data_IF_052647659891
#
_entry.id   IF_052647659891
#
_cell.length_a   1.000
_cell.length_b   1.000
_cell.length_c   1.000
_cell.angle_alpha   90.00
_cell.angle_beta   90.00
_cell.angle_gamma   90.00
#
_symmetry.space_group_name_H-M   'P 1'
#
loop_
_entity.id
_entity.type
_entity.pdbx_description
1 polymer ?
#
# COMPACT_ATOMS: atom_id res chain seq x y z
N UNK A 1 5.69 23.98 -8.20
CA UNK A 1 6.33 22.51 -8.70
C UNK A 1 5.13 21.36 -7.69
N UNK A 2 4.04 21.20 -8.82
CA UNK A 2 2.87 20.26 -8.58
C UNK A 2 3.50 18.79 -8.14
N UNK A 3 3.67 18.06 -6.73
CA UNK A 3 3.55 16.72 -6.44
C UNK A 3 3.04 16.50 -7.68
N UNK A 4 2.74 15.33 -8.38
CA UNK A 4 1.58 14.47 -9.01
C UNK A 4 1.39 13.37 -7.81
N UNK A 5 0.25 13.99 -7.03
CA UNK A 5 0.10 12.78 -5.92
C UNK A 5 -0.64 11.80 -6.99
N UNK A 6 -1.15 10.79 -6.40
CA UNK A 6 -2.05 9.30 -6.90
C UNK A 6 -3.46 9.82 -7.12
N UNK A 7 -3.83 9.73 -8.14
CA UNK A 7 -5.08 9.82 -7.93
C UNK A 7 -6.25 9.17 -7.41
N UNK A 8 -7.07 9.52 -6.82
CA UNK A 8 -8.13 9.30 -6.04
C UNK A 8 -8.55 7.72 -6.65
N UNK A 9 -9.09 6.72 -5.35
CA UNK A 9 -9.36 5.90 -5.79
C UNK A 9 -10.93 5.90 -6.49
N UNK A 10 -10.84 4.94 -7.46
CA UNK A 10 -12.16 4.68 -8.05
C UNK A 10 -13.41 4.02 -7.51
N UNK A 11 -12.68 3.28 -6.20
CA UNK A 11 -13.51 2.01 -6.15
C UNK A 11 -13.40 1.77 -4.38
N UNK A 12 -14.00 1.22 -3.39
CA UNK A 12 -13.67 1.15 -2.30
C UNK A 12 -12.88 -0.37 -1.96
N UNK A 13 -11.47 -0.26 -1.01
CA UNK A 13 -11.18 -1.22 -0.74
C UNK A 13 -11.03 -1.42 0.62
N UNK A 14 -10.61 -2.71 0.80
CA UNK A 14 -10.59 -3.18 2.43
C UNK A 14 -10.43 -1.75 3.72
N UNK A 15 -9.26 -1.19 3.23
CA UNK A 15 -8.99 -0.02 4.22
C UNK A 15 -9.32 1.68 3.75
N UNK A 16 -9.95 1.62 2.32
CA UNK A 16 -10.10 3.40 2.10
C UNK A 16 -11.47 3.02 1.66
N UNK A 17 -12.41 4.17 1.39
CA UNK A 17 -13.37 4.51 0.29
C UNK A 17 -12.98 4.82 -1.02
N UNK A 18 -14.18 4.75 -2.27
CA UNK A 18 -14.20 5.20 -3.00
C UNK A 18 -13.63 7.14 -2.96
N UNK A 19 -12.99 7.74 -3.54
CA UNK A 19 -12.34 9.31 -3.51
C UNK A 19 -11.30 9.54 -2.80
N UNK A 20 -11.07 8.54 -1.96
CA UNK A 20 -9.53 8.17 -0.90
C UNK A 20 -8.23 8.26 -2.05
N UNK A 21 -7.18 9.05 -1.53
CA UNK A 21 -5.74 8.37 -2.23
C UNK A 21 -5.12 7.49 -0.84
N UNK A 22 -4.88 6.21 -1.29
CA UNK A 22 -4.44 5.41 -0.28
C UNK A 22 -3.31 4.32 -0.76
N UNK A 23 -2.01 4.23 -0.10
CA UNK A 23 -0.86 3.48 -1.14
C UNK A 23 -1.38 2.04 0.01
N UNK A 24 -0.86 1.10 -0.75
CA UNK A 24 -0.62 -0.38 -0.14
C UNK A 24 0.30 -1.28 -0.56
N UNK A 25 1.78 -1.54 0.80
CA UNK A 25 2.66 -1.87 0.50
C UNK A 25 3.00 -3.42 1.50
N UNK A 26 3.77 -4.17 1.04
CA UNK A 26 3.60 -5.19 1.79
C UNK A 26 5.02 -5.61 2.64
N UNK A 27 5.51 -6.17 3.40
CA UNK A 27 6.76 -6.54 4.13
C UNK A 27 7.64 -7.32 3.54
N UNK A 28 7.24 -7.77 2.56
CA UNK A 28 8.22 -8.59 1.80
C UNK A 28 7.41 -9.08 0.45
N UNK A 29 8.52 -8.96 -0.51
CA UNK A 29 8.08 -8.98 -1.57
C UNK A 29 7.43 -10.03 -2.13
N UNK A 30 7.58 -11.58 -1.97
CA UNK A 30 6.63 -12.47 -2.27
C UNK A 30 5.22 -12.33 -2.03
N UNK A 31 5.42 -11.71 -1.11
CA UNK A 31 3.71 -11.57 -0.40
C UNK A 31 2.82 -10.29 -1.22
N UNK A 32 4.43 -9.32 -2.05
CA UNK A 32 3.39 -8.40 -3.00
C UNK A 32 2.95 -8.51 -4.33
N UNK A 33 3.70 -9.74 -4.51
CA UNK A 33 3.53 -10.75 -5.68
C UNK A 33 1.67 -11.38 -5.37
N UNK A 34 2.38 -12.67 -4.20
CA UNK A 34 1.20 -13.22 -4.23
C UNK A 34 -0.21 -12.48 -4.07
N UNK A 35 -0.16 -11.55 -3.40
CA UNK A 35 -1.12 -10.25 -3.11
C UNK A 35 -2.11 -9.89 -4.21
N UNK A 36 -1.05 -9.25 -5.06
CA UNK A 36 -1.64 -8.25 -6.02
C UNK A 36 -1.73 -9.14 -6.93
N UNK A 37 -1.57 -11.01 -7.35
CA UNK A 37 -2.31 -12.09 -7.97
C UNK A 37 -3.21 -12.54 -7.85
N UNK A 38 -3.77 -12.88 -6.46
CA UNK A 38 -5.36 -12.94 -5.75
C UNK A 38 -5.79 -11.84 -5.86
N UNK A 39 -5.68 -10.21 -5.52
CA UNK A 39 -6.78 -9.15 -5.46
C UNK A 39 -7.07 -8.73 -6.81
N UNK A 40 -6.26 -9.24 -7.78
CA UNK A 40 -6.27 -8.80 -9.30
C UNK A 40 -7.32 -9.94 -9.69
N UNK A 41 -8.26 -11.33 -9.02
CA UNK A 41 -8.86 -11.97 -9.61
C UNK A 41 -7.97 -12.78 -10.80
N UNK A 42 -6.42 -12.72 -10.72
CA UNK A 42 -6.24 -13.24 -11.82
C UNK A 42 -5.63 -12.25 -13.56
N UNK A 43 -6.50 -11.60 -13.24
CA UNK A 43 -6.05 -10.31 -14.54
C UNK A 43 -4.24 -10.02 -14.50
N UNK A 44 -3.85 -10.33 -15.04
CA UNK A 44 -2.38 -10.05 -15.43
C UNK A 44 -2.65 -8.77 -15.90
N UNK A 45 -1.69 -7.90 -15.47
CA UNK A 45 -1.58 -6.36 -15.95
C UNK A 45 -0.34 -6.84 -16.84
N UNK A 46 0.05 -5.90 -17.88
CA UNK A 46 0.37 -5.78 -19.13
C UNK A 46 2.04 -5.47 -18.45
N UNK A 47 2.29 -4.76 -17.47
CA UNK A 47 3.10 -3.97 -16.68
C UNK A 47 3.18 -4.17 -15.46
N UNK A 48 4.44 -4.40 -14.85
CA UNK A 48 4.48 -4.81 -13.34
C UNK A 48 5.35 -4.22 -13.15
N UNK A 49 5.65 -3.69 -12.01
CA UNK A 49 6.85 -2.86 -11.55
C UNK A 49 6.96 -2.92 -9.71
N UNK A 50 8.39 -3.62 -9.41
CA UNK A 50 8.64 -3.92 -8.37
C UNK A 50 9.33 -2.43 -7.62
N UNK A 51 8.46 -1.82 -6.72
CA UNK A 51 8.83 -1.17 -5.88
C UNK A 51 9.87 -1.03 -4.67
N UNK A 52 10.48 -0.92 -3.92
CA UNK A 52 11.51 -0.62 -2.52
C UNK A 52 11.05 0.51 -2.35
N UNK A 53 10.29 0.66 -0.76
CA UNK A 53 9.98 1.96 -0.26
C UNK A 53 10.52 1.75 0.83
N UNK A 54 11.52 2.83 0.95
CA UNK A 54 12.07 2.94 2.93
C UNK A 54 11.42 4.30 2.96
N UNK A 55 10.60 4.16 4.66
CA UNK A 55 10.17 4.91 5.51
C UNK A 55 11.24 6.35 5.94
N UNK A 56 10.64 7.15 6.36
CA UNK A 56 11.59 8.21 7.17
C UNK A 56 11.64 7.54 7.92
N UNK A 57 12.70 8.12 9.04
CA UNK A 57 12.90 8.04 10.29
C UNK A 57 11.67 8.73 11.38
N UNK A 58 11.33 9.94 10.80
CA UNK A 58 9.73 10.18 11.62
C UNK A 58 8.72 10.52 11.51
N UNK A 59 8.42 9.08 10.12
CA UNK A 59 6.90 8.54 10.18
C UNK A 59 6.94 7.90 11.19
N UNK A 60 5.61 8.03 11.91
CA UNK A 60 5.19 6.72 12.93
C UNK A 60 4.05 5.90 12.08
N UNK A 61 4.43 5.27 12.25
CA UNK A 61 3.53 4.08 11.72
C UNK A 61 2.75 2.85 13.03
N UNK A 62 1.68 2.70 13.04
CA UNK A 62 0.65 2.34 13.87
C UNK A 62 0.75 0.59 13.75
N UNK A 63 1.19 0.04 14.65
CA UNK A 63 0.84 -1.24 14.39
C UNK A 63 -0.61 -1.96 15.11
N UNK A 64 -1.23 -2.38 14.09
CA UNK A 64 -2.79 -2.76 14.67
C UNK A 64 -2.45 -4.44 15.11
N UNK A 65 -1.39 -5.55 14.75
CA UNK A 65 -1.59 -6.33 15.35
C UNK A 65 -2.39 -7.36 14.44
N UNK A 66 -2.46 -8.58 15.43
CA UNK A 66 -3.98 -9.57 15.05
C UNK A 66 -5.19 -9.28 15.58
N UNK A 67 -5.54 -8.32 16.58
CA UNK A 67 -6.69 -8.32 16.88
C UNK A 67 -7.65 -7.48 16.94
N UNK A 68 -6.65 -5.78 16.30
CA UNK A 68 -7.97 -4.62 15.99
C UNK A 68 -8.64 -5.07 14.56
N UNK A 69 -9.93 -4.81 14.85
CA UNK A 69 -11.13 -4.72 13.76
C UNK A 69 -10.75 -3.83 12.86
N UNK A 70 -10.02 -4.16 11.58
CA UNK A 70 -9.74 -3.21 10.75
C UNK A 70 -10.67 -2.94 9.86
N UNK A 71 -11.08 -1.15 9.40
CA UNK A 71 -12.06 -0.88 9.08
C UNK A 71 -11.70 -0.25 7.58
N UNK A 72 -12.87 0.21 6.77
CA UNK A 72 -12.73 1.31 6.03
C UNK A 72 -12.05 2.81 6.17
N UNK A 73 -12.27 2.98 7.37
CA UNK A 73 -11.87 4.55 8.49
C UNK A 73 -10.55 4.73 8.25
N UNK A 74 -9.85 3.36 7.94
CA UNK A 74 -8.67 3.35 8.86
C UNK A 74 -7.87 4.72 8.45
N UNK A 75 -7.96 5.37 7.31
CA UNK A 75 -7.81 6.39 6.68
C UNK A 75 -7.92 7.64 7.63
N UNK A 76 -9.04 7.54 8.17
CA UNK A 76 -9.59 8.76 8.71
C UNK A 76 -8.75 8.68 9.87
N UNK A 77 -8.66 7.58 10.85
CA UNK A 77 -7.99 7.56 12.11
C UNK A 77 -6.37 7.63 11.71
N UNK A 78 -5.91 7.25 11.16
CA UNK A 78 -4.34 7.65 10.79
C UNK A 78 -4.22 8.92 10.62
N UNK A 79 -5.11 9.69 9.92
CA UNK A 79 -5.42 11.40 10.01
C UNK A 79 -5.67 12.33 11.23
N UNK A 80 -6.45 11.66 11.85
CA UNK A 80 -7.25 11.83 12.97
C UNK A 80 -5.52 12.19 14.22
N UNK A 81 -5.08 10.95 14.45
CA UNK A 81 -3.47 10.65 15.14
C UNK A 81 -2.38 10.80 14.24
N UNK A 82 -2.31 11.86 13.38
CA UNK A 82 -1.15 11.77 12.31
C UNK A 82 -0.17 10.67 12.27
N UNK A 83 -0.66 9.29 11.57
CA UNK A 83 -0.16 8.50 11.48
C UNK A 83 0.40 8.47 10.04
N UNK A 84 1.73 8.05 9.71
CA UNK A 84 2.02 7.86 8.56
C UNK A 84 1.28 6.71 7.70
N UNK A 85 1.11 5.60 8.51
CA UNK A 85 0.34 4.32 7.99
C UNK A 85 0.09 3.50 9.33
N UNK A 86 -0.19 2.41 8.94
CA UNK A 86 -0.43 1.29 9.77
C UNK A 86 -0.15 -0.05 8.68
N UNK A 87 0.79 -0.83 9.59
CA UNK A 87 1.08 -2.42 9.66
C UNK A 87 -0.60 -3.31 9.88
N UNK A 88 -1.01 -4.02 9.11
CA UNK A 88 -2.39 -4.70 9.20
C UNK A 88 -1.71 -5.73 8.79
N UNK A 89 -1.85 -7.48 9.57
CA UNK A 89 -2.25 -8.26 9.34
C UNK A 89 -3.14 -8.46 7.52
N UNK A 90 -2.68 -9.11 6.98
CA UNK A 90 -3.24 -10.04 5.68
C UNK A 90 -3.70 -11.31 6.10
N UNK A 91 -5.14 -11.85 5.26
CA UNK A 91 -5.62 -12.78 5.16
C UNK A 91 -4.76 -14.01 4.19
N UNK A 92 -3.89 -13.50 3.26
CA UNK A 92 -3.13 -13.96 2.34
C UNK A 92 -2.59 -15.51 2.75
N UNK A 93 -1.83 -14.62 4.27
CA UNK A 93 -0.66 -15.81 4.99
C UNK A 93 -0.51 -15.32 6.40
N UNK A 94 -0.42 -16.19 7.10
CA UNK A 94 -0.43 -15.77 8.28
C UNK A 94 0.33 -14.93 9.19
N UNK A 95 1.75 -15.02 9.03
CA UNK A 95 3.00 -13.97 8.85
C UNK A 95 2.75 -12.67 8.05
N UNK A 96 1.75 -12.56 7.18
CA UNK A 96 1.66 -11.75 6.06
C UNK A 96 1.44 -10.03 6.68
N UNK A 97 2.29 -9.36 6.44
CA UNK A 97 1.74 -7.93 7.08
C UNK A 97 1.89 -6.88 5.42
N UNK A 98 0.81 -5.90 5.57
CA UNK A 98 0.27 -5.07 4.81
C UNK A 98 0.60 -3.67 5.22
N UNK A 99 0.82 -2.87 4.73
CA UNK A 99 1.11 -1.49 4.74
C UNK A 99 0.43 -0.50 4.75
N UNK A 100 -0.98 0.24 4.85
CA UNK A 100 -1.53 0.94 4.72
C UNK A 100 -1.06 2.36 5.12
N UNK A 101 -0.82 3.25 3.65
CA UNK A 101 -0.57 4.76 4.37
C UNK A 101 -1.22 5.80 3.70
N UNK A 102 -0.96 7.05 4.70
CA UNK A 102 -1.90 8.14 3.97
C UNK A 102 -0.77 8.78 3.12
N UNK A 103 -1.17 9.00 1.94
CA UNK A 103 -0.81 10.04 1.07
C UNK A 103 -0.56 11.84 1.30
N UNK A 104 -1.83 12.22 2.03
CA UNK A 104 -1.89 13.28 2.39
C UNK A 104 -1.03 13.26 4.10
N UNK A 105 -0.51 12.56 4.63
CA UNK A 105 0.48 12.61 5.75
C UNK A 105 1.80 13.48 5.62
N UNK A 106 2.40 14.55 6.27
CA UNK A 106 3.16 15.50 5.68
C UNK A 106 4.96 14.58 5.36
N UNK A 107 4.84 14.28 5.95
CA UNK A 107 6.29 12.86 5.76
C UNK A 107 6.14 11.98 4.47
N UNK A 108 5.43 11.53 4.01
CA UNK A 108 5.07 10.92 2.52
C UNK A 108 5.78 11.10 1.89
N UNK A 109 5.88 12.60 1.78
CA UNK A 109 7.01 13.10 0.54
C UNK A 109 8.04 12.76 0.76
N UNK A 110 8.77 12.33 1.94
CA UNK A 110 10.29 11.75 2.06
C UNK A 110 10.25 10.46 2.25
N UNK A 111 9.37 9.16 2.31
CA UNK A 111 9.44 7.89 1.28
C UNK A 111 9.96 8.05 0.67
N UNK A 112 11.13 7.47 0.63
CA UNK A 112 12.21 7.07 -0.90
C UNK A 112 11.87 5.89 -1.58
N UNK A 113 11.68 5.75 -3.09
CA UNK A 113 11.57 4.49 -3.75
C UNK A 113 12.53 4.02 -4.69
N UNK A 114 13.13 3.19 -4.65
CA UNK A 114 13.64 2.43 -5.48
C UNK A 114 13.16 1.60 -6.45
N UNK A 115 13.04 1.99 -7.67
CA UNK A 115 12.68 0.73 -8.63
C UNK A 115 13.38 -0.40 -8.73
N UNK A 116 12.94 -1.30 -8.63
CA UNK A 116 14.09 -2.57 -8.56
C UNK A 116 14.18 -3.25 -10.07
N UNK A 117 12.68 -3.61 -10.57
CA UNK A 117 12.60 -4.08 -12.06
C UNK A 117 10.93 -3.70 -12.48
N UNK A 118 11.23 -4.10 -13.73
CA UNK A 118 9.62 -3.93 -14.89
C UNK A 118 9.41 -5.48 -15.33
N UNK A 119 8.54 -6.22 -15.00
CA UNK A 119 8.18 -7.64 -15.68
C UNK A 119 7.68 -6.82 -17.10
N UNK A 120 8.14 -7.15 -17.93
CA UNK A 120 7.41 -6.96 -19.51
C UNK A 120 7.02 -8.55 -19.49
N UNK A 121 5.73 -8.31 -19.94
CA UNK A 121 4.96 -10.41 -20.58
C UNK A 121 5.72 -10.78 -21.32
N UNK A 122 6.00 -12.25 -21.33
CA UNK A 122 6.65 -12.73 -22.35
C UNK A 122 6.07 -12.85 -23.67
N UNK A 123 4.73 -13.40 -23.51
CA UNK A 123 4.03 -13.63 -24.53
C UNK A 123 3.31 -12.14 -25.26
N UNK A 124 3.89 -11.29 -25.62
CA UNK A 124 3.37 -10.04 -27.12
C UNK A 124 4.58 -9.59 -27.38
N UNK A 125 5.53 -10.46 -28.23
CA UNK A 125 6.86 -10.22 -29.32
C UNK A 125 6.11 -10.63 -30.74
#
# INVERSE_FOLDING_TARGET
MEHAGAEPATYDGLFHRAGERVVYAWSRPELAAMCSAFLSAGIEPEEMLWEKLTLPANGVILDLGSNETVSPDLLARLREHKYLGAWVPTSITPEGMALIMDPAHANFTEISVKVKHFLKHPSRG
#
